data_IF_022976612511
#
_entry.id   IF_022976612511
#
_cell.length_a   1.000
_cell.length_b   1.000
_cell.length_c   1.000
_cell.angle_alpha   90.00
_cell.angle_beta   90.00
_cell.angle_gamma   90.00
#
_symmetry.space_group_name_H-M   'P 1'
#
loop_
_entity.id
_entity.type
_entity.pdbx_description
1 polymer ?
#
# COMPACT_ATOMS: atom_id res chain seq x y z
N UNK A 1 -41.39 -55.43 -16.40
CA UNK A 1 -40.75 -54.20 -15.89
C UNK A 1 -40.00 -54.64 -15.02
N UNK A 2 -39.06 -54.21 -15.81
CA UNK A 2 -37.70 -54.70 -14.37
C UNK A 2 -36.60 -53.22 -14.15
N UNK A 3 -37.14 -53.35 -12.93
CA UNK A 3 -36.23 -52.24 -12.74
C UNK A 3 -34.47 -52.74 -12.87
N UNK A 4 -33.95 -51.19 -13.59
CA UNK A 4 -32.23 -51.74 -14.09
C UNK A 4 -31.78 -50.12 -12.69
N UNK A 5 -30.95 -50.56 -11.95
CA UNK A 5 -29.76 -49.65 -11.22
C UNK A 5 -29.06 -49.55 -12.17
N UNK A 6 -28.66 -48.42 -11.87
CA UNK A 6 -27.59 -48.02 -12.83
C UNK A 6 -26.48 -46.63 -11.77
N UNK A 7 -25.40 -47.55 -10.63
CA UNK A 7 -24.82 -46.79 -10.20
C UNK A 7 -23.71 -45.94 -10.85
N UNK A 8 -24.39 -44.43 -10.92
CA UNK A 8 -23.14 -43.57 -11.55
C UNK A 8 -22.26 -43.28 -10.84
N UNK A 9 -20.58 -43.73 -10.63
CA UNK A 9 -19.68 -43.63 -10.03
C UNK A 9 -19.04 -42.29 -10.25
N UNK A 10 -19.39 -41.54 -9.63
CA UNK A 10 -18.98 -39.84 -9.83
C UNK A 10 -17.23 -40.21 -9.25
N UNK A 11 -16.13 -40.25 -10.05
CA UNK A 11 -15.07 -40.38 -9.61
C UNK A 11 -14.73 -38.59 -9.54
N UNK A 12 -14.42 -37.72 -8.57
CA UNK A 12 -14.08 -36.82 -8.14
C UNK A 12 -12.51 -37.25 -8.09
N UNK A 13 -12.42 -36.59 -9.69
CA UNK A 13 -10.86 -36.38 -9.64
C UNK A 13 -10.63 -35.20 -8.87
N UNK A 14 -9.78 -35.58 -7.51
CA UNK A 14 -9.02 -34.33 -6.65
C UNK A 14 -8.02 -34.31 -7.81
N UNK A 15 -7.64 -33.54 -8.56
CA UNK A 15 -6.48 -33.14 -9.06
C UNK A 15 -5.65 -32.26 -8.07
N UNK A 16 -5.06 -32.94 -7.30
CA UNK A 16 -3.69 -32.11 -6.41
C UNK A 16 -3.30 -31.84 -7.53
N UNK A 17 -3.05 -30.21 -7.80
CA UNK A 17 -1.97 -29.37 -8.31
C UNK A 17 -0.86 -29.23 -7.15
N UNK A 18 -0.35 -30.23 -7.45
CA UNK A 18 1.05 -29.95 -5.97
C UNK A 18 1.41 -28.64 -6.38
N UNK A 19 1.22 -27.48 -4.98
CA UNK A 19 1.58 -25.95 -5.41
C UNK A 19 2.99 -26.53 -5.30
N UNK A 20 4.11 -25.83 -6.38
CA UNK A 20 5.93 -25.58 -5.77
C UNK A 20 5.73 -25.19 -4.76
N UNK A 21 5.42 -24.28 -4.46
CA UNK A 21 4.85 -22.96 -3.43
C UNK A 21 4.88 -23.61 -2.12
N UNK A 22 5.68 -24.21 -0.71
CA UNK A 22 5.31 -24.59 0.47
C UNK A 22 5.82 -23.90 1.35
N UNK A 23 6.08 -22.27 1.08
CA UNK A 23 6.52 -21.28 2.00
C UNK A 23 6.70 -19.98 1.41
N UNK A 24 5.81 -18.86 1.93
CA UNK A 24 5.73 -17.82 1.91
C UNK A 24 5.76 -16.89 2.68
N UNK A 25 6.80 -16.41 2.50
CA UNK A 25 7.37 -15.00 2.97
C UNK A 25 7.05 -13.37 2.80
N UNK A 26 6.31 -12.86 4.16
CA UNK A 26 5.64 -11.04 3.80
C UNK A 26 6.58 -10.38 4.28
N UNK A 27 7.58 -9.98 3.59
CA UNK A 27 7.98 -8.80 4.00
C UNK A 27 7.47 -7.44 3.75
N UNK A 28 6.95 -7.01 5.58
CA UNK A 28 6.44 -5.47 4.78
C UNK A 28 7.10 -4.28 5.95
N UNK A 29 7.08 -3.85 4.76
CA UNK A 29 7.69 -2.36 4.70
C UNK A 29 6.60 -1.05 5.31
N UNK A 30 7.50 0.09 5.67
CA UNK A 30 6.52 1.42 5.66
C UNK A 30 6.81 2.59 5.25
N UNK A 31 5.58 3.38 4.91
CA UNK A 31 6.01 4.60 4.20
C UNK A 31 6.46 5.04 3.21
N UNK A 32 6.33 3.93 1.81
CA UNK A 32 6.96 4.73 0.99
C UNK A 32 5.81 4.10 -0.25
N UNK A 33 6.03 4.60 -1.39
CA UNK A 33 5.07 5.02 -2.50
C UNK A 33 5.53 4.09 -3.65
N UNK A 34 4.97 3.85 -4.48
CA UNK A 34 5.50 3.25 -5.66
C UNK A 34 6.75 4.09 -6.50
N UNK A 35 6.58 5.08 -6.47
CA UNK A 35 7.21 6.34 -7.40
C UNK A 35 8.38 6.32 -6.53
N UNK A 36 8.56 6.82 -5.23
CA UNK A 36 9.35 7.00 -4.59
C UNK A 36 10.12 5.88 -4.28
N UNK A 37 10.36 4.43 -4.45
CA UNK A 37 10.98 3.34 -4.74
C UNK A 37 11.47 3.00 -5.77
N UNK A 38 10.58 2.55 -6.64
CA UNK A 38 10.36 1.98 -7.78
C UNK A 38 10.13 3.02 -8.96
N UNK A 39 9.78 4.19 -8.89
CA UNK A 39 9.52 4.37 -10.09
C UNK A 39 10.47 5.21 -11.34
N UNK A 40 11.32 5.11 -10.80
CA UNK A 40 12.89 5.37 -11.65
C UNK A 40 13.24 4.17 -12.24
N UNK A 41 12.44 3.01 -11.84
CA UNK A 41 13.17 1.46 -12.27
C UNK A 41 12.91 1.38 -13.31
N UNK A 42 11.63 1.94 -14.12
CA UNK A 42 11.74 2.30 -15.53
C UNK A 42 12.92 2.34 -16.53
N UNK A 43 13.84 2.57 -15.75
CA UNK A 43 15.15 3.02 -17.24
C UNK A 43 15.67 1.40 -17.06
N UNK A 44 15.62 0.49 -16.23
CA UNK A 44 16.34 -0.84 -16.04
C UNK A 44 15.00 -1.88 -16.99
N UNK A 45 13.89 -1.27 -16.86
CA UNK A 45 12.47 -2.31 -16.73
C UNK A 45 11.21 -1.60 -17.65
N UNK A 46 11.34 -1.05 -18.85
CA UNK A 46 10.59 -0.52 -19.85
C UNK A 46 8.70 -1.18 -19.70
N UNK A 47 8.66 -2.63 -19.12
CA UNK A 47 7.36 -2.73 -19.03
C UNK A 47 7.50 -2.16 -17.33
N UNK A 48 7.75 -1.71 -16.48
CA UNK A 48 7.34 -0.98 -15.27
C UNK A 48 6.53 0.09 -15.10
N UNK A 49 5.51 0.32 -15.19
CA UNK A 49 4.56 1.57 -15.12
C UNK A 49 4.94 2.56 -14.23
N UNK A 50 6.43 2.99 -14.25
CA UNK A 50 6.99 3.60 -13.33
C UNK A 50 7.31 5.58 -14.32
N UNK A 51 7.91 6.38 -13.35
CA UNK A 51 8.11 7.50 -13.61
C UNK A 51 9.13 7.82 -15.09
N UNK A 52 8.96 9.41 -15.23
CA UNK A 52 9.46 9.67 -16.73
C UNK A 52 10.09 11.12 -16.50
N UNK A 53 10.17 11.21 -15.71
CA UNK A 53 10.35 12.66 -15.56
C UNK A 53 9.58 13.68 -15.64
N UNK A 54 8.50 13.41 -16.39
CA UNK A 54 7.43 14.70 -16.67
C UNK A 54 6.59 14.71 -15.55
N UNK A 55 6.43 14.27 -14.90
CA UNK A 55 5.59 13.92 -14.53
C UNK A 55 5.75 15.44 -12.76
N UNK A 56 4.37 15.96 -12.57
CA UNK A 56 4.60 17.18 -11.81
C UNK A 56 3.13 17.46 -10.88
N UNK A 57 3.66 18.11 -9.85
CA UNK A 57 2.51 18.70 -9.17
C UNK A 57 2.73 20.52 -9.16
N UNK A 58 1.30 21.38 -9.11
CA UNK A 58 1.98 22.45 -9.03
C UNK A 58 1.79 22.73 -7.54
N UNK A 59 2.37 23.24 -7.24
CA UNK A 59 2.19 24.42 -5.93
C UNK A 59 1.41 24.95 -5.14
N UNK A 60 0.40 25.16 -5.78
CA UNK A 60 -1.31 25.13 -5.41
C UNK A 60 -2.15 25.05 -6.17
N UNK A 61 -3.39 24.45 -5.84
CA UNK A 61 -4.36 23.63 -6.96
C UNK A 61 -5.80 24.81 -7.04
N UNK A 62 -5.95 26.10 -6.34
CA UNK A 62 -6.60 26.65 -6.23
C UNK A 62 -6.28 27.90 -7.16
N UNK A 63 -5.04 28.21 -7.78
CA UNK A 63 -4.19 29.38 -8.51
C UNK A 63 -5.07 29.10 -10.18
N UNK A 64 -5.72 28.77 -10.30
CA UNK A 64 -6.98 27.92 -11.67
C UNK A 64 -6.70 28.99 -12.66
N UNK A 65 -5.82 30.02 -13.04
CA UNK A 65 -5.08 30.60 -14.26
C UNK A 65 -3.57 30.69 -14.53
N UNK A 66 -3.25 30.40 -13.66
CA UNK A 66 -1.57 30.67 -13.82
C UNK A 66 -0.73 28.96 -13.48
N UNK A 67 -1.14 28.23 -14.21
CA UNK A 67 -0.42 27.08 -14.59
C UNK A 67 0.77 26.94 -15.37
N UNK A 68 1.91 28.37 -15.03
CA UNK A 68 2.90 28.13 -15.72
C UNK A 68 4.14 27.18 -15.15
N UNK A 69 4.80 26.56 -16.34
CA UNK A 69 5.76 25.97 -15.65
C UNK A 69 6.35 25.98 -14.59
N UNK A 70 6.91 27.07 -14.53
CA UNK A 70 7.25 27.84 -12.70
C UNK A 70 6.65 27.73 -11.72
N UNK A 71 5.76 27.40 -11.34
CA UNK A 71 4.49 27.05 -11.02
C UNK A 71 4.69 25.38 -10.40
N UNK A 72 5.36 24.24 -10.76
CA UNK A 72 5.12 23.11 -10.74
C UNK A 72 6.61 22.44 -10.30
N UNK A 73 6.46 22.11 -9.25
CA UNK A 73 7.60 21.13 -8.59
C UNK A 73 7.88 19.84 -9.74
N UNK A 74 8.40 19.36 -9.95
CA UNK A 74 8.42 18.19 -11.33
C UNK A 74 9.07 17.06 -10.33
N UNK A 75 8.65 15.68 -10.63
CA UNK A 75 9.32 14.39 -9.65
C UNK A 75 10.91 14.29 -10.46
N UNK A 76 11.93 13.97 -9.29
CA UNK A 76 13.15 13.98 -9.64
C UNK A 76 13.77 12.93 -9.06
N UNK A 77 14.72 12.44 -9.32
CA UNK A 77 15.37 11.19 -8.65
C UNK A 77 16.43 11.94 -7.72
N UNK A 78 16.63 12.68 -6.48
CA UNK A 78 17.07 13.37 -5.62
C UNK A 78 16.59 12.76 -4.45
N UNK A 79 15.97 11.34 -4.07
CA UNK A 79 15.81 11.05 -2.75
C UNK A 79 16.38 10.32 -1.93
N UNK A 80 16.79 10.87 -0.40
CA UNK A 80 18.00 9.91 0.22
C UNK A 80 17.34 9.70 1.21
N UNK A 81 18.57 8.94 2.24
CA UNK A 81 18.57 7.87 2.85
C UNK A 81 17.66 8.17 4.46
N UNK A 82 17.54 10.10 4.74
CA UNK A 82 16.94 10.17 5.71
C UNK A 82 15.61 11.48 4.85
N UNK A 83 15.00 11.12 4.59
CA UNK A 83 13.53 12.05 4.05
C UNK A 83 12.82 12.17 5.20
N UNK A 84 12.18 13.29 5.24
CA UNK A 84 11.15 13.78 6.37
C UNK A 84 9.90 13.25 5.71
N UNK A 85 8.81 12.38 6.89
CA UNK A 85 7.82 11.67 6.75
C UNK A 85 6.53 13.02 6.50
N UNK A 86 5.82 12.76 5.21
CA UNK A 86 4.91 14.08 4.68
C UNK A 86 3.56 12.82 5.42
N UNK A 87 2.19 13.96 5.39
CA UNK A 87 1.44 13.60 5.83
C UNK A 87 0.82 12.46 5.18
N UNK A 88 0.27 11.33 6.01
CA UNK A 88 -0.16 10.03 5.63
C UNK A 88 -1.64 9.76 6.18
N UNK A 89 -2.38 11.02 7.30
CA UNK A 89 -3.48 10.53 7.30
C UNK A 89 -5.03 10.63 6.17
N UNK A 90 -5.91 10.00 6.43
CA UNK A 90 -6.95 10.39 5.27
C UNK A 90 -7.19 11.74 5.30
N UNK A 91 -7.29 12.36 5.76
CA UNK A 91 -7.16 14.19 5.23
C UNK A 91 -6.07 14.67 4.66
N UNK A 92 -5.01 14.05 4.88
CA UNK A 92 -3.62 14.77 4.20
C UNK A 92 -4.07 13.65 2.55
N UNK A 93 -4.46 12.65 2.80
CA UNK A 93 -4.26 11.55 1.47
C UNK A 93 -5.46 11.85 0.62
N UNK A 94 -6.26 12.76 1.45
CA UNK A 94 -7.63 12.92 0.82
C UNK A 94 -7.17 14.25 -0.47
N UNK A 95 -6.38 15.19 0.71
CA UNK A 95 -5.74 16.60 0.03
C UNK A 95 -4.93 16.40 -1.38
N UNK A 96 -3.99 15.12 -1.20
CA UNK A 96 -2.89 14.83 -2.28
C UNK A 96 -3.90 14.30 -3.47
N UNK A 97 -4.65 13.59 -3.52
CA UNK A 97 -5.45 12.90 -4.45
C UNK A 97 -6.33 13.94 -5.23
N UNK A 98 -7.29 14.57 -4.50
CA UNK A 98 -8.26 15.41 -4.40
C UNK A 98 -8.16 16.77 -4.95
N UNK A 99 -6.61 16.97 -5.00
CA UNK A 99 -6.21 18.57 -5.00
C UNK A 99 -6.73 19.57 -3.69
N UNK A 100 -7.72 18.85 -3.03
CA UNK A 100 -8.47 19.83 -1.91
C UNK A 100 -8.48 19.29 -0.37
N UNK A 101 -8.34 20.21 0.31
CA UNK A 101 -8.12 20.05 1.38
C UNK A 101 -9.56 18.81 2.59
N UNK A 102 -9.43 17.75 3.26
CA UNK A 102 -10.98 17.16 3.54
C UNK A 102 -11.67 17.92 4.22
N UNK A 103 -12.78 18.23 4.24
CA UNK A 103 -13.78 18.57 5.25
C UNK A 103 -14.90 17.46 4.58
N UNK A 104 -15.99 18.23 5.62
CA UNK A 104 -17.53 17.13 5.27
C UNK A 104 -18.01 17.87 4.09
N UNK A 105 -17.92 19.12 3.67
CA UNK A 105 -18.42 19.93 2.85
C UNK A 105 -17.68 19.25 1.13
N UNK A 106 -16.17 19.19 1.23
CA UNK A 106 -15.13 19.10 -0.01
C UNK A 106 -15.39 17.53 0.49
N UNK A 107 -15.48 16.50 0.89
CA UNK A 107 -16.18 14.76 0.30
C UNK A 107 -17.62 15.34 -0.25
N UNK A 108 -18.44 15.92 -0.22
CA UNK A 108 -20.09 16.23 -0.55
C UNK A 108 -19.53 16.44 -1.99
N UNK A 109 -18.67 17.21 -2.29
CA UNK A 109 -18.34 17.33 -4.16
C UNK A 109 -18.20 16.64 -4.60
N UNK A 110 -17.56 14.93 -4.11
CA UNK A 110 -17.63 13.90 -5.10
C UNK A 110 -16.27 14.11 -5.88
N UNK A 111 -15.48 14.69 -5.67
CA UNK A 111 -14.09 15.28 -6.96
C UNK A 111 -13.60 14.42 -7.48
N UNK A 112 -13.20 14.72 -8.37
CA UNK A 112 -12.59 13.57 -9.52
C UNK A 112 -10.55 13.27 -8.85
N UNK A 113 -10.37 12.17 -8.88
CA UNK A 113 -9.07 12.32 -8.51
C UNK A 113 -7.69 12.84 -9.40
N UNK A 114 -7.66 14.25 -8.92
CA UNK A 114 -6.88 14.87 -9.54
C UNK A 114 -5.14 14.86 -9.95
N UNK A 115 -4.55 14.05 -9.04
CA UNK A 115 -3.41 13.95 -8.20
C UNK A 115 -2.59 15.01 -8.31
N UNK A 116 -3.29 16.06 -7.76
CA UNK A 116 -2.26 17.37 -8.09
C UNK A 116 -2.36 17.96 -6.51
N UNK A 117 -2.40 17.17 -5.44
CA UNK A 117 -2.31 18.19 -4.14
C UNK A 117 -1.60 17.18 -3.16
N UNK A 118 -0.50 17.10 -3.77
CA UNK A 118 0.99 16.68 -3.00
C UNK A 118 1.81 17.77 -2.85
N UNK A 119 2.56 18.33 -3.23
CA UNK A 119 2.76 19.46 -3.59
C UNK A 119 2.46 20.76 -2.53
N UNK A 120 1.07 20.85 -2.63
CA UNK A 120 0.29 21.97 -1.82
C UNK A 120 -0.07 21.34 -0.29
N UNK A 121 -0.09 20.28 -0.30
CA UNK A 121 0.04 19.08 0.96
C UNK A 121 1.19 19.31 2.19
N UNK A 122 2.13 19.09 0.84
CA UNK A 122 3.82 19.10 1.35
C UNK A 122 4.15 20.36 1.86
N UNK A 123 3.90 21.33 1.56
CA UNK A 123 4.25 22.99 1.91
C UNK A 123 3.42 23.45 3.10
N UNK A 124 2.13 22.92 3.06
CA UNK A 124 1.18 23.17 4.48
C UNK A 124 1.59 22.24 5.62
N UNK A 125 2.46 21.00 5.13
CA UNK A 125 2.77 20.06 6.53
C UNK A 125 4.37 20.74 7.31
N UNK A 126 4.98 21.00 6.06
CA UNK A 126 6.37 21.76 6.29
C UNK A 126 6.68 22.53 5.17
N UNK A 127 7.13 23.54 5.40
CA UNK A 127 7.82 25.02 4.21
C UNK A 127 8.56 24.11 3.67
N UNK A 128 9.11 24.38 2.52
CA UNK A 128 10.07 23.52 1.53
C UNK A 128 10.08 21.72 1.33
N UNK A 129 9.30 21.15 2.38
CA UNK A 129 9.02 19.96 2.13
C UNK A 129 8.18 19.38 0.27
N UNK A 130 7.95 20.38 -0.55
CA UNK A 130 7.40 19.98 -1.82
C UNK A 130 8.65 19.57 -2.89
N UNK A 131 9.82 19.53 -2.71
CA UNK A 131 11.01 19.29 -2.85
C UNK A 131 11.28 17.61 -2.54
N UNK A 132 11.02 17.12 -1.67
CA UNK A 132 11.65 15.63 -0.60
C UNK A 132 10.28 14.72 -1.55
N UNK A 133 8.90 15.17 -1.13
CA UNK A 133 7.84 14.25 -1.81
C UNK A 133 8.05 14.35 -3.00
N UNK A 134 8.47 15.00 -3.87
CA UNK A 134 8.72 14.85 -5.67
C UNK A 134 10.32 14.29 -6.04
N UNK A 135 10.67 13.92 -4.99
CA UNK A 135 11.83 12.85 -5.03
C UNK A 135 11.49 11.31 -5.04
N UNK A 136 11.95 10.47 -6.21
CA UNK A 136 12.70 9.02 -5.98
C UNK A 136 13.77 8.40 -5.96
N UNK A 137 13.73 7.33 -5.89
CA UNK A 137 15.08 6.55 -5.60
C UNK A 137 15.76 6.33 -6.95
N UNK A 138 16.82 6.91 -7.54
CA UNK A 138 17.44 6.16 -8.45
C UNK A 138 17.95 4.71 -8.20
N UNK A 139 18.08 3.87 -8.80
CA UNK A 139 18.67 2.63 -8.84
C UNK A 139 19.37 2.06 -8.29
N UNK A 140 20.76 2.98 -8.08
CA UNK A 140 21.79 3.00 -7.41
C UNK A 140 21.72 2.91 -5.97
N UNK A 141 20.85 4.08 -5.69
CA UNK A 141 21.04 4.52 -4.24
C UNK A 141 20.31 3.63 -3.82
N UNK A 142 19.33 2.49 -4.37
CA UNK A 142 18.46 1.37 -3.73
C UNK A 142 19.09 0.31 -4.31
N UNK A 143 20.62 -0.57 -3.98
CA UNK A 143 20.96 -1.76 -4.92
C UNK A 143 20.13 -2.93 -4.73
N UNK A 144 19.37 -3.17 -3.44
CA UNK A 144 18.90 -4.58 -3.11
C UNK A 144 17.73 -4.22 -4.14
N UNK A 145 17.02 -3.15 -4.00
CA UNK A 145 15.81 -3.04 -4.97
C UNK A 145 15.74 -2.96 -6.65
N UNK A 146 17.07 -2.91 -6.85
CA UNK A 146 17.40 -2.62 -8.32
C UNK A 146 17.69 -4.50 -8.72
N UNK A 147 18.02 -4.89 -7.89
CA UNK A 147 18.43 -6.70 -8.03
C UNK A 147 17.33 -7.38 -7.94
N UNK A 148 16.13 -7.12 -7.02
CA UNK A 148 14.70 -7.69 -7.26
C UNK A 148 13.91 -7.11 -8.29
N UNK A 149 14.48 -6.50 -8.87
CA UNK A 149 12.90 -5.86 -10.19
C UNK A 149 13.99 -6.41 -11.10
N UNK A 150 15.06 -6.83 -11.31
CA UNK A 150 16.07 -7.18 -12.55
C UNK A 150 15.81 -8.62 -12.55
N UNK A 151 15.73 -9.52 -11.36
CA UNK A 151 15.36 -10.69 -11.35
C UNK A 151 14.08 -11.46 -11.05
N UNK A 152 12.68 -10.34 -10.55
CA UNK A 152 11.82 -10.79 -10.23
C UNK A 152 10.37 -10.08 -10.71
N UNK A 153 9.32 -10.76 -10.59
CA UNK A 153 7.84 -10.11 -11.16
C UNK A 153 8.06 -8.72 -10.10
N UNK A 154 7.00 -7.92 -11.00
CA UNK A 154 6.79 -6.46 -10.01
C UNK A 154 5.79 -6.67 -10.07
N UNK A 155 5.03 -6.13 -9.04
CA UNK A 155 3.41 -5.69 -9.12
C UNK A 155 3.53 -4.49 -9.29
N UNK A 156 3.50 -4.01 -10.22
CA UNK A 156 3.44 -2.00 -10.84
C UNK A 156 1.93 -1.24 -10.36
N UNK A 157 0.88 -2.64 -9.85
CA UNK A 157 -1.06 -1.99 -10.10
C UNK A 157 -1.35 -2.45 -8.10
N UNK A 158 0.10 -2.47 -7.81
CA UNK A 158 -0.58 -2.81 -6.39
C UNK A 158 -1.00 -1.67 -5.14
N UNK A 159 -2.07 -1.12 -4.80
CA UNK A 159 -2.63 -0.47 -4.50
C UNK A 159 -2.75 -0.63 -2.31
N UNK A 160 -2.42 0.62 -1.81
CA UNK A 160 -2.96 0.67 -0.24
C UNK A 160 -4.73 0.08 -0.50
N UNK A 161 -5.48 -0.80 0.61
CA UNK A 161 -6.44 -1.25 0.41
C UNK A 161 -7.73 -0.17 0.91
N UNK A 162 -6.90 0.94 1.80
CA UNK A 162 -7.66 2.10 1.91
C UNK A 162 -6.20 3.51 2.59
N UNK A 163 -6.94 4.61 1.88
CA UNK A 163 -6.01 5.97 1.46
C UNK A 163 -6.26 6.46 2.83
N UNK A 164 -5.24 5.90 4.42
CA UNK A 164 -5.45 5.84 5.23
C UNK A 164 -3.69 5.40 5.93
N UNK A 165 -3.63 5.63 6.97
CA UNK A 165 -2.27 5.47 8.01
C UNK A 165 -2.22 4.17 8.27
N UNK A 166 -0.78 3.82 8.69
CA UNK A 166 -0.10 2.35 8.80
C UNK A 166 -0.90 1.14 9.39
N UNK A 167 -1.71 1.67 10.39
CA UNK A 167 -2.72 -0.02 10.93
C UNK A 167 -3.67 -0.13 10.66
N UNK A 168 -4.42 0.86 9.57
CA UNK A 168 -5.63 0.61 9.00
C UNK A 168 -4.97 -0.59 7.64
N UNK A 169 -4.08 -0.01 6.88
CA UNK A 169 -3.71 -1.09 5.73
C UNK A 169 -2.85 -2.39 6.66
N UNK A 170 -2.34 -2.28 7.40
CA UNK A 170 -1.96 -3.73 7.97
C UNK A 170 -2.79 -4.54 8.35
N UNK A 171 -3.90 -3.72 9.29
CA UNK A 171 -5.39 -5.21 9.58
C UNK A 171 -5.71 -5.04 8.14
N UNK A 172 -5.91 -4.59 6.65
CA UNK A 172 -6.15 -5.23 5.90
C UNK A 172 -5.43 -6.36 5.40
N UNK A 173 -3.96 -6.08 5.14
CA UNK A 173 -3.09 -7.27 4.88
C UNK A 173 -3.30 -8.66 5.69
N UNK A 174 -3.85 -8.47 7.03
CA UNK A 174 -3.93 -10.00 7.64
C UNK A 174 -5.35 -9.99 8.16
N UNK A 175 -6.41 -9.23 7.58
CA UNK A 175 -7.76 -9.78 8.07
C UNK A 175 -8.70 -9.42 6.63
N UNK A 176 -8.06 -9.09 5.39
CA UNK A 176 -8.87 -8.22 4.91
C UNK A 176 -9.87 -7.15 5.27
N UNK A 177 -9.73 -6.91 6.30
CA UNK A 177 -10.68 -5.70 6.53
C UNK A 177 -9.85 -4.99 7.72
N UNK A 178 -10.39 -3.86 7.69
CA UNK A 178 -9.53 -2.42 9.02
C UNK A 178 -10.49 -2.45 10.13
N UNK A 179 -12.07 -3.37 10.31
CA UNK A 179 -12.95 -3.14 10.86
C UNK A 179 -13.45 -1.88 11.56
N UNK A 180 -13.26 -0.52 9.94
CA UNK A 180 -13.74 0.76 10.23
C UNK A 180 -12.60 1.74 10.56
N UNK A 181 -11.49 0.94 11.25
CA UNK A 181 -10.48 1.96 11.02
C UNK A 181 -9.71 2.98 10.47
N UNK A 182 -9.49 4.23 10.73
CA UNK A 182 -9.08 5.11 9.58
C UNK A 182 -8.07 5.65 9.94
N UNK A 183 -7.34 5.47 11.31
CA UNK A 183 -5.84 6.08 11.71
C UNK A 183 -5.22 5.01 12.75
N UNK A 184 -4.03 5.50 13.33
CA UNK A 184 -2.95 4.59 13.99
C UNK A 184 -3.75 5.14 15.48
N UNK A 185 -4.48 4.21 16.07
CA UNK A 185 -5.08 4.11 17.61
C UNK A 185 -4.24 3.01 18.45
N UNK A 186 -3.64 3.20 19.27
CA UNK A 186 -2.49 2.59 20.28
C UNK A 186 -4.21 1.66 21.04
N UNK A 187 -4.87 2.20 21.19
CA UNK A 187 -6.04 1.93 22.55
C UNK A 187 -6.73 0.79 21.56
N UNK A 188 -7.13 1.11 20.22
CA UNK A 188 -7.89 0.12 19.62
C UNK A 188 -7.43 -0.99 19.54
N UNK A 189 -6.16 -1.14 19.25
CA UNK A 189 -5.05 -2.11 19.02
C UNK A 189 -5.55 -2.87 20.56
N UNK A 190 -4.65 -2.51 21.28
CA UNK A 190 -4.84 -3.10 22.44
C UNK A 190 -6.26 -3.78 22.81
N UNK A 191 -7.22 -3.06 23.06
CA UNK A 191 -8.86 -3.59 22.99
C UNK A 191 -8.48 -5.12 22.02
N UNK A 192 -8.36 -4.84 20.90
CA UNK A 192 -8.00 -5.91 19.83
C UNK A 192 -9.51 -6.12 19.09
N UNK A 193 -9.59 -6.46 17.79
CA UNK A 193 -10.78 -6.91 16.70
C UNK A 193 -11.07 -8.27 16.99
N UNK A 194 -12.66 -7.92 16.42
CA UNK A 194 -12.94 -8.69 16.17
C UNK A 194 -12.96 -9.57 15.01
N UNK A 195 -12.61 -9.66 13.69
CA UNK A 195 -12.39 -9.97 12.78
C UNK A 195 -11.29 -11.18 12.31
N UNK A 196 -11.59 -12.04 11.63
CA UNK A 196 -10.68 -13.22 11.35
C UNK A 196 -9.27 -12.71 11.23
N UNK A 197 -8.55 -13.28 11.27
CA UNK A 197 -7.00 -13.26 10.48
C UNK A 197 -6.95 -14.29 9.80
N UNK A 198 -5.73 -14.42 8.47
CA UNK A 198 -5.13 -15.61 8.05
C UNK A 198 -4.47 -16.46 9.05
N UNK A 199 -4.01 -15.68 9.89
CA UNK A 199 -3.24 -17.03 11.00
C UNK A 199 -4.03 -17.50 11.55
N UNK A 200 -5.20 -17.10 12.21
CA UNK A 200 -6.20 -18.17 12.70
C UNK A 200 -7.01 -18.81 11.38
N UNK A 201 -6.55 -18.48 10.24
CA UNK A 201 -6.77 -19.47 8.99
C UNK A 201 -5.93 -20.66 9.11
N UNK A 202 -4.82 -20.22 8.94
CA UNK A 202 -3.74 -21.22 8.83
C UNK A 202 -3.20 -22.29 9.89
N UNK A 203 -4.08 -21.94 11.47
CA UNK A 203 -3.84 -22.46 12.34
C UNK A 203 -5.15 -23.33 12.27
N UNK A 204 -6.58 -22.95 11.89
CA UNK A 204 -7.20 -24.15 11.80
C UNK A 204 -7.42 -24.93 10.85
N UNK A 205 -6.26 -24.62 9.81
CA UNK A 205 -6.36 -25.79 8.53
C UNK A 205 -4.85 -26.44 8.75
N UNK A 206 -3.90 -26.59 9.87
CA UNK A 206 -3.27 -27.23 10.33
C UNK A 206 -1.49 -26.64 9.64
N UNK A 207 -1.34 -25.52 9.12
CA UNK A 207 -0.46 -24.80 8.75
C UNK A 207 0.43 -23.65 9.79
N UNK A 208 1.21 -24.32 9.56
CA UNK A 208 2.68 -23.91 10.70
C UNK A 208 2.88 -22.12 9.67
N UNK A 209 3.00 -21.46 10.97
CA UNK A 209 3.60 -19.65 10.57
C UNK A 209 4.40 -19.33 11.88
N UNK A 210 5.12 -18.15 11.14
CA UNK A 210 6.03 -17.37 12.43
C UNK A 210 5.71 -15.91 11.93
N UNK A 211 5.62 -15.17 12.77
CA UNK A 211 5.61 -13.64 13.15
C UNK A 211 6.67 -13.51 13.42
N UNK A 212 8.14 -12.76 12.60
CA UNK A 212 9.08 -12.03 12.99
C UNK A 212 9.23 -10.51 13.02
N UNK A 213 9.17 -9.49 13.88
CA UNK A 213 9.27 -8.11 14.17
C UNK A 213 10.22 -7.55 15.21
N UNK A 214 10.44 -6.17 14.86
CA UNK A 214 11.49 -5.14 15.65
C UNK A 214 10.80 -4.73 16.84
N UNK A 215 9.19 -4.00 16.60
CA UNK A 215 7.97 -3.37 17.52
C UNK A 215 7.24 -4.36 17.36
N UNK A 216 6.48 -4.61 18.80
CA UNK A 216 5.18 -5.30 18.87
C UNK A 216 4.45 -5.38 17.69
N UNK A 217 4.60 -6.54 17.32
CA UNK A 217 3.86 -6.54 15.24
C UNK A 217 2.39 -6.41 16.18
N UNK A 218 2.12 -5.88 14.91
CA UNK A 218 0.45 -4.94 14.67
C UNK A 218 -0.68 -6.83 14.73
N UNK A 219 0.37 -7.92 14.72
CA UNK A 219 -0.08 -9.21 15.23
C UNK A 219 -1.11 -9.58 16.65
N UNK A 220 -0.31 -8.94 17.19
CA UNK A 220 -0.46 -9.13 19.28
C UNK A 220 -1.32 -8.69 19.20
N UNK A 221 -2.12 -7.55 18.56
CA UNK A 221 -3.57 -7.07 18.86
C UNK A 221 -4.54 -7.83 18.37
N UNK A 222 -4.40 -8.97 17.55
CA UNK A 222 -5.24 -9.73 17.07
C UNK A 222 -5.69 -10.76 18.35
N UNK A 223 -6.33 -11.07 18.59
CA UNK A 223 -7.89 -11.88 19.36
C UNK A 223 -7.11 -13.36 19.51
N UNK A 224 -5.23 -13.42 19.80
CA UNK A 224 -5.12 -14.83 19.90
C UNK A 224 -5.93 -15.46 20.64
N UNK A 225 -6.22 -16.34 20.17
CA UNK A 225 -6.29 -17.92 21.12
C UNK A 225 -5.14 -18.59 21.30
N UNK A 226 -3.60 -18.12 21.50
CA UNK A 226 -2.73 -18.37 21.33
C UNK A 226 -2.79 -19.51 23.09
N UNK A 227 -2.68 -20.96 23.08
CA UNK A 227 -2.49 -21.85 23.88
C UNK A 227 -1.23 -22.05 23.91
N UNK A 228 -0.72 -21.67 25.56
CA UNK A 228 0.52 -21.44 25.41
C UNK A 228 1.01 -23.12 25.47
#
# INVERSE_FOLDING_TARGET
MVEESSTSTTTTGIISSSNPIKTIVVLVQENRSFDHMLGWMKSLNLEIDGVTGSESNPISTSDGQNNSITSRVFFRDGSAYVDPDPGHSIQAIYEQVFGEPWTEASAAKNLGPTMEGFVQNAERTQPGLAETVMNGFRPEAVPVYRELVSEFAVCDRWFASVPAATQPNRLFLHSATSHGMTGNDTKQLIEGFPQKTIFDSLDESGFSFGIYYQYPASTLFYRFRVKF
#
